data_IF_273112609519
#
_entry.id   IF_273112609519
#
_cell.length_a   1.000
_cell.length_b   1.000
_cell.length_c   1.000
_cell.angle_alpha   90.00
_cell.angle_beta   90.00
_cell.angle_gamma   90.00
#
_symmetry.space_group_name_H-M   'P 1'
#
loop_
_entity.id
_entity.type
_entity.pdbx_description
1 polymer ?
#
# COMPACT_ATOMS: atom_id res chain seq x y z
N UNK A 1 -12.04 25.25 16.29
CA UNK A 1 -10.49 25.58 16.20
C UNK A 1 -9.89 25.39 14.86
N UNK A 2 -10.12 26.84 14.28
CA UNK A 2 -9.69 26.31 12.87
C UNK A 2 -7.93 25.99 12.73
N UNK A 3 -7.70 24.83 12.73
CA UNK A 3 -6.53 24.06 12.42
C UNK A 3 -6.03 24.89 10.69
N UNK A 4 -5.19 26.13 10.56
CA UNK A 4 -4.37 26.62 9.19
C UNK A 4 -4.23 25.28 8.90
N UNK A 5 -4.33 24.61 7.95
CA UNK A 5 -3.53 23.57 7.25
C UNK A 5 -2.99 24.54 6.08
N UNK A 6 -1.42 24.37 5.99
CA UNK A 6 -1.13 24.86 4.92
C UNK A 6 -0.78 24.28 3.62
N UNK A 7 -1.88 23.63 3.44
CA UNK A 7 -1.84 23.09 2.17
C UNK A 7 -2.08 24.21 1.12
N UNK A 8 -0.90 23.81 0.41
CA UNK A 8 -0.81 24.40 -1.09
C UNK A 8 -1.79 24.05 -2.31
N UNK A 9 -2.56 25.18 -2.12
CA UNK A 9 -3.82 24.73 -3.41
C UNK A 9 -3.19 25.58 -5.00
N UNK A 10 -3.53 25.04 -6.19
CA UNK A 10 -3.77 25.83 -7.31
C UNK A 10 -4.95 27.08 -7.11
N UNK A 11 -4.55 28.14 -7.45
CA UNK A 11 -5.19 29.33 -7.56
C UNK A 11 -7.02 29.19 -8.13
N UNK A 12 -6.71 27.93 -9.03
CA UNK A 12 -8.13 27.60 -9.70
C UNK A 12 -9.68 26.66 -8.70
N UNK A 13 -8.45 25.95 -7.40
CA UNK A 13 -8.97 25.19 -6.78
C UNK A 13 -9.60 25.96 -5.54
N UNK A 14 -8.90 26.86 -5.48
CA UNK A 14 -9.21 27.97 -3.96
C UNK A 14 -10.74 28.17 -3.61
N UNK A 15 -11.97 28.04 -4.02
CA UNK A 15 -13.36 27.71 -4.23
C UNK A 15 -13.49 26.86 -3.53
N UNK A 16 -12.68 25.57 -3.54
CA UNK A 16 -12.96 24.58 -3.09
C UNK A 16 -12.14 24.23 -1.95
N UNK A 17 -11.09 24.80 -1.26
CA UNK A 17 -10.74 24.73 -0.58
C UNK A 17 -11.18 24.13 0.89
N UNK A 18 -12.67 24.48 1.95
CA UNK A 18 -13.30 23.96 2.65
C UNK A 18 -13.64 22.54 2.60
N UNK A 19 -13.82 21.84 1.05
CA UNK A 19 -14.15 20.49 0.91
C UNK A 19 -12.61 19.93 0.87
N UNK A 20 -12.10 20.01 0.41
CA UNK A 20 -10.73 19.53 0.28
C UNK A 20 -9.62 19.39 1.51
N UNK A 21 -9.60 20.50 2.21
CA UNK A 21 -9.35 20.58 3.79
C UNK A 21 -9.83 19.52 4.44
N UNK A 22 -11.31 19.54 4.45
CA UNK A 22 -11.92 18.41 5.26
C UNK A 22 -12.09 16.92 4.81
N UNK A 23 -11.42 16.74 3.95
CA UNK A 23 -11.23 15.11 2.97
C UNK A 23 -9.68 15.12 3.59
N UNK A 24 -9.03 15.98 4.01
CA UNK A 24 -7.67 15.12 4.65
C UNK A 24 -7.29 14.13 5.38
N UNK A 25 -6.88 13.57 5.08
CA UNK A 25 -6.39 12.24 6.00
C UNK A 25 -4.91 11.98 6.18
N UNK A 26 -4.29 11.40 6.86
CA UNK A 26 -2.88 11.18 7.51
C UNK A 26 -2.20 10.20 6.56
N UNK A 27 -0.95 10.26 5.96
CA UNK A 27 -0.60 9.06 5.44
C UNK A 27 1.07 9.10 5.68
N UNK A 28 1.61 8.17 5.49
CA UNK A 28 3.17 7.71 5.59
C UNK A 28 3.60 7.69 4.34
N UNK A 29 4.25 8.42 3.68
CA UNK A 29 4.85 8.33 2.09
C UNK A 29 5.84 7.35 2.94
N UNK A 30 6.37 6.33 1.95
CA UNK A 30 7.27 5.60 1.91
C UNK A 30 8.62 5.94 0.72
N UNK A 31 9.75 6.52 1.22
CA UNK A 31 10.99 6.62 0.21
C UNK A 31 11.38 5.39 0.13
N UNK A 32 11.86 4.20 -0.89
CA UNK A 32 12.54 3.33 -1.23
C UNK A 32 13.80 4.31 -1.53
N UNK A 33 14.98 3.51 -1.24
CA UNK A 33 16.54 3.41 -1.77
C UNK A 33 17.35 2.43 -0.95
N UNK A 34 18.40 2.75 -1.86
CA UNK A 34 19.51 1.17 -2.35
C UNK A 34 20.34 0.85 -1.19
N UNK A 35 20.55 0.30 -0.12
CA UNK A 35 20.59 -0.03 0.99
C UNK A 35 20.80 -1.24 1.69
N UNK A 36 21.60 -1.94 2.13
CA UNK A 36 21.56 -3.60 2.86
C UNK A 36 20.77 -2.95 4.10
N UNK A 37 20.18 -4.16 4.32
CA UNK A 37 19.21 -4.04 5.67
C UNK A 37 18.97 -5.29 6.52
N UNK A 38 19.22 -4.84 7.98
CA UNK A 38 19.52 -6.12 8.66
C UNK A 38 17.70 -6.93 8.88
N UNK A 39 17.56 -8.41 9.50
CA UNK A 39 16.52 -9.26 9.25
C UNK A 39 14.97 -8.03 9.81
N UNK A 40 15.75 -7.01 10.56
CA UNK A 40 14.53 -6.68 11.42
C UNK A 40 14.00 -5.38 10.77
N UNK A 41 14.73 -4.60 10.48
CA UNK A 41 14.10 -3.51 9.42
C UNK A 41 13.29 -3.59 8.69
N UNK A 42 12.40 -2.19 8.16
CA UNK A 42 11.48 -1.70 7.39
C UNK A 42 11.96 -2.16 6.03
N UNK A 43 11.77 -3.05 4.82
CA UNK A 43 12.03 -2.55 3.45
C UNK A 43 11.24 -3.56 2.46
N UNK A 44 11.50 -3.05 1.51
CA UNK A 44 11.28 -4.09 0.28
C UNK A 44 11.90 -5.18 -0.38
N UNK A 45 11.18 -6.00 -0.56
CA UNK A 45 11.84 -7.54 -0.68
C UNK A 45 12.57 -7.69 -0.03
N UNK A 46 14.22 -8.74 -0.34
CA UNK A 46 15.23 -8.94 0.43
C UNK A 46 14.70 -10.09 1.74
N UNK A 47 15.42 -10.52 2.82
CA UNK A 47 15.12 -11.45 3.35
C UNK A 47 14.22 -11.03 4.37
N UNK A 48 13.04 -12.02 4.81
CA UNK A 48 11.88 -11.25 5.63
C UNK A 48 12.72 -11.52 7.27
N UNK A 49 12.56 -11.07 8.35
CA UNK A 49 11.87 -11.38 10.01
C UNK A 49 11.42 -12.58 9.77
N UNK A 50 11.83 -13.93 10.37
CA UNK A 50 11.72 -15.10 10.69
C UNK A 50 11.64 -15.97 11.93
N UNK A 51 11.02 -15.60 12.35
CA UNK A 51 11.41 -16.47 14.11
C UNK A 51 11.04 -18.06 13.74
N UNK A 52 11.89 -18.66 14.65
CA UNK A 52 12.25 -19.80 14.67
C UNK A 52 11.05 -20.69 14.49
N UNK A 53 10.22 -20.37 15.57
CA UNK A 53 8.96 -21.08 15.38
C UNK A 53 7.65 -20.89 14.13
N UNK A 54 7.91 -20.64 12.87
CA UNK A 54 6.99 -20.34 12.32
C UNK A 54 7.86 -20.60 11.02
N UNK A 55 6.71 -21.32 10.21
CA UNK A 55 7.17 -21.68 8.67
C UNK A 55 6.93 -20.91 7.77
N UNK A 56 8.18 -20.83 6.49
CA UNK A 56 8.38 -19.79 6.04
C UNK A 56 7.07 -19.96 5.09
N UNK A 57 6.11 -18.59 4.34
CA UNK A 57 4.91 -18.63 3.62
C UNK A 57 5.36 -19.51 2.68
N UNK A 58 4.02 -20.30 1.89
CA UNK A 58 4.37 -20.19 0.63
C UNK A 58 2.55 -20.85 0.01
N UNK A 59 2.62 -20.79 -1.12
CA UNK A 59 1.05 -20.47 -1.84
C UNK A 59 0.58 -21.85 -2.30
N UNK A 60 -0.61 -22.00 -3.02
CA UNK A 60 -1.15 -23.19 -2.37
C UNK A 60 -0.74 -24.41 -3.26
N UNK A 61 0.02 -23.95 -4.12
CA UNK A 61 1.01 -24.83 -5.12
C UNK A 61 1.94 -25.09 -4.25
N UNK A 62 2.59 -24.44 -3.06
CA UNK A 62 3.37 -25.31 -2.26
C UNK A 62 4.65 -24.15 -2.69
N UNK A 63 4.84 -23.83 -3.21
CA UNK A 63 5.91 -22.93 -3.55
C UNK A 63 5.98 -21.61 -2.62
N UNK A 64 7.30 -21.65 -2.37
CA UNK A 64 7.50 -20.75 -1.27
C UNK A 64 7.18 -19.06 -2.01
N UNK A 65 6.35 -18.17 -1.38
CA UNK A 65 6.49 -16.61 -1.50
C UNK A 65 7.35 -15.74 -1.35
N UNK A 66 7.81 -14.65 -1.98
CA UNK A 66 8.58 -13.54 -1.80
C UNK A 66 8.31 -12.40 -1.20
N UNK A 67 8.81 -11.60 0.11
CA UNK A 67 8.64 -11.06 0.39
C UNK A 67 8.72 -9.60 -0.43
N UNK A 68 7.42 -8.94 -0.46
CA UNK A 68 7.37 -7.63 -1.14
C UNK A 68 7.77 -6.70 -0.12
N UNK A 69 6.96 -6.51 0.99
CA UNK A 69 7.60 -5.41 2.13
C UNK A 69 7.61 -6.33 3.32
N UNK A 70 7.94 -5.79 4.37
CA UNK A 70 8.13 -5.40 6.01
C UNK A 70 8.60 -4.46 6.38
N UNK A 71 7.27 -4.21 7.21
CA UNK A 71 7.10 -2.50 8.10
C UNK A 71 7.23 -3.02 9.48
N UNK A 72 8.46 -2.33 9.88
CA UNK A 72 8.94 -2.26 11.06
C UNK A 72 8.24 -0.95 12.15
N UNK A 73 6.60 -1.05 12.83
CA UNK A 73 6.44 0.10 13.10
C UNK A 73 7.18 0.77 13.96
N UNK A 74 7.93 0.32 15.24
CA UNK A 74 9.01 1.13 16.11
C UNK A 74 9.98 2.23 14.98
N UNK A 75 10.42 1.71 13.73
CA UNK A 75 10.93 2.76 12.96
C UNK A 75 10.02 3.55 12.04
N UNK A 76 8.57 3.83 12.19
CA UNK A 76 7.99 4.65 11.70
C UNK A 76 7.34 5.63 12.48
N UNK A 77 7.43 7.20 12.07
CA UNK A 77 6.52 8.04 12.71
C UNK A 77 4.83 7.44 13.22
N UNK A 78 4.35 7.83 14.54
CA UNK A 78 3.24 7.30 14.62
C UNK A 78 2.14 7.48 13.69
N UNK A 79 1.30 6.77 12.94
CA UNK A 79 -0.15 6.92 12.46
C UNK A 79 -1.30 6.68 12.99
N UNK A 80 -2.20 7.03 12.57
CA UNK A 80 -3.45 7.06 13.29
C UNK A 80 -3.86 6.16 12.93
N UNK A 81 -4.57 4.97 13.92
CA UNK A 81 -5.20 3.65 13.60
C UNK A 81 -3.89 2.74 13.65
N UNK A 82 -2.81 3.09 13.20
CA UNK A 82 -2.02 1.68 13.15
C UNK A 82 -1.32 1.42 14.20
N UNK A 83 -0.57 0.33 14.40
CA UNK A 83 0.30 -0.26 15.36
C UNK A 83 1.38 0.97 15.70
N UNK A 84 1.99 1.27 16.84
CA UNK A 84 2.97 1.88 17.40
C UNK A 84 4.77 0.92 17.04
N UNK A 85 4.38 0.11 17.07
CA UNK A 85 5.37 -1.64 17.12
C UNK A 85 4.58 -2.41 16.70
N UNK A 86 5.72 -3.59 16.30
CA UNK A 86 5.73 -4.85 15.62
C UNK A 86 5.87 -5.10 14.37
N UNK A 87 5.77 -5.87 13.74
CA UNK A 87 6.06 -6.03 12.15
C UNK A 87 5.23 -6.62 11.51
N UNK A 88 4.98 -5.99 10.44
CA UNK A 88 3.57 -6.19 9.48
C UNK A 88 4.66 -6.53 8.31
N UNK A 89 4.35 -7.93 7.75
CA UNK A 89 5.07 -8.53 6.41
C UNK A 89 4.00 -9.17 5.11
N UNK A 90 4.53 -8.33 4.29
CA UNK A 90 3.51 -8.92 3.22
C UNK A 90 4.24 -9.99 2.36
N UNK A 91 3.67 -11.18 1.90
CA UNK A 91 4.49 -11.89 1.26
C UNK A 91 2.92 -11.91 -0.21
N UNK A 92 4.24 -12.57 -1.69
CA UNK A 92 3.08 -12.43 -2.85
C UNK A 92 4.06 -13.90 -3.47
N UNK A 93 3.07 -14.72 -3.98
CA UNK A 93 3.66 -15.61 -4.90
C UNK A 93 3.83 -14.74 -6.44
N UNK A 94 4.96 -15.24 -7.26
CA UNK A 94 5.09 -14.71 -8.34
C UNK A 94 3.84 -15.17 -8.88
N UNK A 95 3.62 -16.29 -8.85
CA UNK A 95 2.23 -16.94 -9.56
C UNK A 95 0.95 -16.22 -9.12
N UNK A 96 0.69 -14.66 -9.15
CA UNK A 96 0.12 -14.23 -8.87
C UNK A 96 -0.31 -13.35 -10.34
N UNK A 97 0.49 -13.44 -10.91
CA UNK A 97 0.27 -12.44 -12.26
C UNK A 97 0.58 -13.56 -13.45
N UNK A 98 0.33 -14.90 -13.21
CA UNK A 98 0.03 -15.56 -14.41
C UNK A 98 -1.78 -15.94 -13.81
N UNK A 99 -2.55 -15.90 -13.35
CA UNK A 99 -3.78 -16.18 -12.82
C UNK A 99 -4.69 -14.72 -12.78
N UNK A 100 -4.23 -13.70 -13.08
CA UNK A 100 -4.46 -12.27 -13.44
C UNK A 100 -6.07 -12.29 -13.93
N UNK A 101 -6.16 -13.16 -14.92
CA UNK A 101 -6.94 -12.78 -16.14
C UNK A 101 -8.63 -13.50 -15.22
N UNK A 102 -8.24 -14.30 -14.03
CA UNK A 102 -9.07 -15.34 -13.48
C UNK A 102 -9.81 -14.74 -11.77
N UNK A 103 -10.19 -13.19 -12.13
CA UNK A 103 -10.32 -12.99 -10.53
C UNK A 103 -11.66 -13.46 -10.22
N UNK A 104 -11.20 -14.23 -9.30
CA UNK A 104 -12.66 -14.56 -7.85
C UNK A 104 -11.81 -13.89 -6.98
N UNK A 105 -12.43 -13.42 -6.28
CA UNK A 105 -11.54 -13.00 -4.65
C UNK A 105 -11.33 -13.60 -3.68
N UNK A 106 -11.75 -14.88 -3.96
CA UNK A 106 -11.12 -15.73 -3.16
C UNK A 106 -9.62 -17.04 -3.67
N UNK A 107 -9.43 -16.64 -4.85
CA UNK A 107 -8.44 -17.00 -5.68
C UNK A 107 -6.80 -16.34 -4.92
N UNK A 108 -7.48 -15.33 -5.00
CA UNK A 108 -6.00 -14.05 -4.69
C UNK A 108 -6.07 -14.32 -3.08
N UNK A 109 -6.26 -14.90 -2.43
CA UNK A 109 -6.12 -14.64 -0.77
C UNK A 109 -5.10 -15.78 -1.01
N UNK A 110 -5.07 -17.16 -1.83
CA UNK A 110 -4.11 -17.92 -2.09
C UNK A 110 -2.74 -17.76 -2.39
N UNK A 111 -2.83 -16.65 -3.35
CA UNK A 111 -0.87 -16.04 -3.54
C UNK A 111 -1.15 -14.89 -2.98
N UNK A 112 -1.27 -14.44 -1.93
CA UNK A 112 -0.79 -13.89 -1.18
C UNK A 112 -0.81 -14.00 0.73
N UNK A 113 -0.02 -13.40 1.35
CA UNK A 113 0.34 -13.59 3.04
C UNK A 113 0.63 -12.44 3.40
N UNK A 114 0.07 -12.05 4.68
CA UNK A 114 -0.03 -10.73 5.16
C UNK A 114 0.54 -11.81 6.84
N UNK A 115 1.64 -11.55 7.53
CA UNK A 115 1.72 -11.84 8.71
C UNK A 115 2.20 -10.51 9.49
N UNK A 116 1.45 -10.56 10.69
CA UNK A 116 2.00 -9.75 12.00
C UNK A 116 2.46 -10.35 13.19
N UNK A 117 3.28 -9.50 13.43
CA UNK A 117 4.33 -10.24 14.90
C UNK A 117 4.51 -8.86 15.58
N UNK A 118 3.24 -9.06 16.59
CA UNK A 118 3.58 -7.70 18.12
C UNK A 118 5.18 -7.48 18.41
N UNK A 119 5.81 -8.20 18.49
CA UNK A 119 6.95 -8.36 19.06
C UNK A 119 7.88 -8.53 17.79
N UNK A 120 9.54 -7.96 18.02
CA UNK A 120 10.02 -8.40 17.28
C UNK A 120 11.32 -8.67 18.03
N UNK A 121 11.84 -9.98 18.04
CA UNK A 121 12.89 -10.31 18.47
C UNK A 121 14.19 -11.15 18.01
N UNK A 122 15.69 -10.06 17.85
CA UNK A 122 16.55 -10.07 16.81
C UNK A 122 17.18 -11.74 16.87
N UNK A 123 17.45 -12.09 18.36
CA UNK A 123 18.07 -13.11 18.27
C UNK A 123 16.93 -14.80 18.24
N UNK A 124 15.94 -14.59 17.85
CA UNK A 124 14.78 -15.55 17.62
C UNK A 124 15.07 -15.88 15.91
N UNK A 125 15.45 -15.64 15.54
CA UNK A 125 15.51 -15.34 14.29
C UNK A 125 15.94 -16.77 13.24
N UNK A 126 15.09 -17.44 12.02
CA UNK A 126 15.31 -18.34 11.22
C UNK A 126 16.78 -18.07 10.39
N UNK A 127 17.93 -19.29 10.17
CA UNK A 127 18.51 -19.45 9.18
C UNK A 127 18.53 -18.51 8.12
N UNK A 128 18.84 -17.78 6.96
CA UNK A 128 18.58 -17.35 5.95
C UNK A 128 18.29 -18.58 5.20
N UNK A 129 17.10 -18.36 4.42
CA UNK A 129 16.37 -19.74 3.74
C UNK A 129 17.43 -19.44 1.86
N UNK A 130 17.17 -20.88 1.51
CA UNK A 130 18.35 -21.02 0.35
C UNK A 130 17.87 -20.54 -0.56
N UNK A 131 16.54 -20.70 -1.25
CA UNK A 131 15.47 -20.15 -1.94
C UNK A 131 15.83 -18.92 -2.17
N UNK A 132 16.10 -18.06 -1.37
CA UNK A 132 16.00 -17.29 -1.39
C UNK A 132 17.18 -16.15 -2.28
N UNK A 133 18.35 -17.04 -2.40
CA UNK A 133 19.60 -16.55 -3.13
C UNK A 133 19.35 -17.22 -5.06
N UNK A 134 18.06 -17.48 -5.42
CA UNK A 134 17.37 -17.78 -6.54
C UNK A 134 17.19 -16.60 -7.26
N UNK A 135 16.93 -16.62 -8.15
CA UNK A 135 16.79 -15.51 -9.46
C UNK A 135 15.25 -15.64 -9.02
N UNK A 136 14.96 -14.16 -9.20
CA UNK A 136 13.60 -13.64 -8.84
C UNK A 136 12.86 -13.88 -10.14
N UNK A 137 11.80 -14.41 -10.00
CA UNK A 137 10.89 -14.48 -11.44
C UNK A 137 10.89 -12.87 -12.00
N UNK A 138 11.00 -12.61 -13.07
CA UNK A 138 10.98 -11.21 -13.84
C UNK A 138 10.02 -10.27 -13.36
N UNK A 139 8.62 -11.03 -13.54
CA UNK A 139 7.27 -10.76 -12.82
C UNK A 139 7.07 -10.22 -11.48
N UNK A 140 8.38 -10.44 -10.82
CA UNK A 140 8.07 -10.09 -9.29
C UNK A 140 8.32 -8.74 -9.64
N UNK A 141 7.45 -7.68 -8.61
CA UNK A 141 7.33 -6.04 -8.79
C UNK A 141 8.83 -5.55 -8.22
N UNK A 142 9.96 -6.24 -7.82
CA UNK A 142 10.97 -5.82 -6.79
C UNK A 142 12.10 -6.57 -6.66
N UNK A 143 13.35 -6.53 -7.51
CA UNK A 143 14.14 -7.36 -7.65
C UNK A 143 15.28 -7.37 -6.75
N UNK A 144 15.43 -6.00 -6.05
CA UNK A 144 16.34 -5.97 -4.95
C UNK A 144 16.16 -5.43 -3.67
N UNK A 145 16.32 -5.75 -2.55
CA UNK A 145 16.12 -5.17 -1.55
C UNK A 145 16.64 -3.68 -0.84
N UNK A 146 15.26 -3.17 -0.91
CA UNK A 146 15.23 -1.24 -0.77
C UNK A 146 14.89 -1.24 1.03
N UNK A 147 16.46 -0.30 1.47
CA UNK A 147 15.26 0.48 2.97
C UNK A 147 14.26 1.34 2.47
N UNK A 148 13.77 1.50 3.48
CA UNK A 148 12.63 2.07 3.66
C UNK A 148 12.69 3.87 4.49
N UNK A 149 12.25 4.87 4.12
CA UNK A 149 12.28 5.73 4.81
C UNK A 149 10.82 6.20 4.87
N UNK A 150 10.53 6.77 5.74
CA UNK A 150 8.95 7.03 6.01
C UNK A 150 8.89 8.50 6.55
N UNK A 151 8.18 9.44 6.13
CA UNK A 151 7.43 10.60 6.00
C UNK A 151 6.11 11.10 6.47
N UNK A 152 6.02 11.63 7.43
CA UNK A 152 4.76 11.84 7.78
C UNK A 152 3.53 12.84 7.14
N UNK A 153 2.62 12.79 6.28
CA UNK A 153 1.92 13.31 5.57
C UNK A 153 0.40 14.05 5.87
N UNK A 154 -0.20 15.02 5.65
CA UNK A 154 -1.74 15.28 4.87
C UNK A 154 -2.13 15.27 3.99
N UNK A 155 -2.91 14.34 3.22
CA UNK A 155 -3.20 14.34 1.76
C UNK A 155 -4.55 14.45 1.79
N UNK A 156 -5.50 15.65 0.81
CA UNK A 156 -6.50 15.36 0.60
C UNK A 156 -6.83 14.12 -0.03
N UNK A 157 -8.38 13.62 -0.69
CA UNK A 157 -9.07 12.59 -1.07
C UNK A 157 -8.57 12.95 -2.68
N UNK A 158 -8.06 11.48 -2.88
CA UNK A 158 -7.60 11.34 -4.38
C UNK A 158 -9.11 11.54 -5.30
N UNK A 159 -8.88 11.84 -6.50
CA UNK A 159 -10.18 11.94 -7.63
C UNK A 159 -10.86 10.90 -7.98
N UNK A 160 -10.19 9.53 -7.82
CA UNK A 160 -10.49 8.31 -8.15
C UNK A 160 -10.30 7.52 -6.80
N UNK A 161 -10.99 7.92 -6.03
CA UNK A 161 -11.12 7.06 -4.71
C UNK A 161 -12.85 6.95 -4.20
N UNK A 162 -13.75 5.82 -4.57
CA UNK A 162 -14.63 6.32 -3.93
C UNK A 162 -15.60 7.18 -3.06
N UNK A 163 -14.65 7.38 -2.57
CA UNK A 163 -15.11 8.58 -1.26
C UNK A 163 -14.90 9.92 -1.85
N UNK A 164 -14.56 10.29 -3.13
CA UNK A 164 -14.66 11.57 -3.46
C UNK A 164 -15.63 12.41 -4.02
N UNK A 165 -16.77 11.60 -4.38
CA UNK A 165 -17.81 12.13 -4.54
C UNK A 165 -18.45 12.52 -3.84
N UNK A 166 -17.91 12.04 -2.40
CA UNK A 166 -18.92 12.88 -0.97
C UNK A 166 -18.41 13.83 -0.67
N UNK A 167 -17.10 13.89 -1.02
CA UNK A 167 -15.95 15.49 0.03
C UNK A 167 -15.99 16.25 -1.00
N UNK A 168 -16.04 16.39 -3.09
CA UNK A 168 -15.58 17.20 -4.01
C UNK A 168 -17.03 17.05 -4.99
N UNK A 169 -18.45 17.14 -4.17
CA UNK A 169 -19.41 16.97 -5.16
C UNK A 169 -19.55 17.97 -6.19
N UNK A 170 -18.93 19.13 -5.98
CA UNK A 170 -19.52 19.90 -6.94
C UNK A 170 -17.85 20.25 -7.87
N UNK A 171 -17.29 19.20 -7.60
CA UNK A 171 -15.76 18.81 -8.63
C UNK A 171 -15.55 17.72 -9.34
N UNK A 172 -15.76 16.30 -8.87
CA UNK A 172 -15.54 15.41 -9.27
C UNK A 172 -16.83 14.56 -10.45
N UNK A 173 -17.76 15.27 -9.90
CA UNK A 173 -19.03 14.76 -10.79
C UNK A 173 -19.24 15.46 -11.79
N UNK A 174 -18.39 16.71 -11.79
CA UNK A 174 -18.66 17.99 -13.07
C UNK A 174 -18.32 17.56 -14.47
N UNK A 175 -19.38 17.78 -14.94
CA UNK A 175 -18.71 17.25 -17.04
C UNK A 175 -18.94 18.73 -17.74
N UNK A 176 -18.88 19.89 -16.69
CA UNK A 176 -19.00 21.37 -17.46
C UNK A 176 -17.39 22.06 -17.23
N UNK A 177 -16.89 21.07 -15.99
CA UNK A 177 -15.45 22.00 -15.95
C UNK A 177 -14.62 20.98 -15.98
N UNK A 178 -14.22 20.28 -17.10
CA UNK A 178 -13.29 19.35 -17.12
C UNK A 178 -11.87 19.92 -16.76
N UNK A 179 -11.48 21.05 -16.82
CA UNK A 179 -10.16 22.05 -16.86
C UNK A 179 -9.82 21.68 -15.30
N UNK A 180 -11.11 21.85 -14.24
CA UNK A 180 -10.53 21.80 -12.83
C UNK A 180 -10.45 20.39 -12.32
N UNK A 181 -11.24 19.84 -12.66
CA UNK A 181 -10.94 18.32 -12.28
C UNK A 181 -9.34 17.77 -13.05
N UNK A 182 -9.08 17.91 -14.12
CA UNK A 182 -7.93 17.89 -14.46
C UNK A 182 -6.57 18.13 -13.70
N UNK A 183 -6.74 19.54 -13.29
CA UNK A 183 -5.97 20.16 -12.21
C UNK A 183 -6.37 19.96 -10.90
N UNK A 184 -7.15 19.26 -10.35
CA UNK A 184 -6.95 18.30 -9.24
C UNK A 184 -6.55 16.72 -9.43
N UNK A 185 -6.82 16.52 -10.71
CA UNK A 185 -5.85 15.27 -10.60
C UNK A 185 -4.15 15.19 -10.66
N UNK A 186 -4.09 16.75 -11.71
CA UNK A 186 -2.66 16.58 -11.38
C UNK A 186 -1.65 16.57 -10.11
N UNK A 187 -2.29 17.60 -9.19
CA UNK A 187 -2.31 18.05 -7.80
C UNK A 187 -2.44 16.61 -6.48
N UNK A 188 -3.93 15.38 -6.98
CA UNK A 188 -3.95 14.75 -5.74
C UNK A 188 -4.59 13.55 -6.26
N UNK A 189 -3.65 13.31 -6.79
CA UNK A 189 -3.28 11.64 -7.59
C UNK A 189 -3.22 10.68 -6.40
N UNK A 190 -2.79 10.63 -5.26
CA UNK A 190 -2.13 9.64 -4.59
C UNK A 190 -1.21 8.63 -4.54
N UNK A 191 -0.45 9.12 -5.79
CA UNK A 191 0.62 8.37 -6.08
C UNK A 191 1.88 8.19 -5.34
N UNK A 192 2.57 6.98 -5.73
CA UNK A 192 4.24 6.58 -4.83
C UNK A 192 3.72 5.82 -3.66
N UNK A 193 5.07 5.26 -3.25
CA UNK A 193 4.66 4.00 -2.04
C UNK A 193 3.94 4.56 -0.41
N UNK A 194 3.00 4.08 0.00
CA UNK A 194 2.44 4.81 1.38
C UNK A 194 1.47 3.68 2.10
N UNK A 195 1.28 4.36 3.31
CA UNK A 195 0.46 3.50 4.44
C UNK A 195 -0.46 4.87 4.76
N UNK A 196 -1.63 4.02 4.62
CA UNK A 196 -2.27 4.71 5.18
C UNK A 196 -3.13 6.25 4.21
N UNK A 197 -4.03 7.36 3.93
CA UNK A 197 -4.56 7.99 2.79
C UNK A 197 -5.19 7.58 2.53
N UNK A 198 -4.92 8.03 1.18
CA UNK A 198 -6.05 7.26 -0.03
C UNK A 198 -5.07 6.76 -1.61
N UNK A 199 -5.58 5.79 -1.14
CA UNK A 199 -5.08 4.61 -2.69
C UNK A 199 -5.02 5.94 -4.20
N UNK A 200 -3.74 5.40 -4.79
CA UNK A 200 -4.02 5.81 -6.26
C UNK A 200 -4.25 4.70 -7.45
N UNK A 201 -5.26 5.33 -8.19
CA UNK A 201 -5.46 3.97 -9.50
C UNK A 201 -5.19 4.80 -10.77
N UNK A 202 -5.17 3.96 -11.05
CA UNK A 202 -4.76 3.78 -12.80
C UNK A 202 -5.88 3.82 -13.42
N UNK A 203 -7.14 2.92 -13.16
CA UNK A 203 -8.95 2.96 -13.77
C UNK A 203 -9.31 3.37 -12.70
N UNK A 204 -10.90 2.63 -12.11
CA UNK A 204 -11.26 3.14 -11.40
C UNK A 204 -11.49 2.19 -9.82
N UNK A 205 -11.70 2.69 -8.99
CA UNK A 205 -11.89 2.32 -7.35
C UNK A 205 -13.04 1.22 -7.33
N UNK A 206 -12.13 -0.09 -7.62
CA UNK A 206 -13.02 -1.66 -7.61
C UNK A 206 -14.14 -1.57 -6.55
N UNK A 207 -13.95 -0.40 -5.36
CA UNK A 207 -14.87 -0.91 -3.74
C UNK A 207 -16.04 -0.02 -4.68
N UNK A 208 -16.10 0.49 -5.72
CA UNK A 208 -16.78 1.61 -5.86
C UNK A 208 -18.09 1.15 -6.14
N UNK A 209 -18.52 0.08 -6.94
CA UNK A 209 -19.53 -0.78 -7.04
C UNK A 209 -20.13 -1.80 -6.40
N UNK A 210 -19.19 -2.08 -5.24
CA UNK A 210 -19.57 -3.36 -3.96
C UNK A 210 -19.68 -2.83 -3.04
N UNK A 211 -20.71 -2.60 -2.53
CA UNK A 211 -20.53 -2.43 -0.78
C UNK A 211 -20.20 -3.04 0.09
N UNK A 212 -19.74 -4.63 -0.35
CA UNK A 212 -18.90 -5.33 -0.11
C UNK A 212 -17.40 -5.14 0.54
N UNK A 213 -16.83 -4.26 -1.06
CA UNK A 213 -15.61 -4.09 -1.05
C UNK A 213 -15.09 -2.61 -0.24
N UNK A 214 -16.05 -1.91 0.20
CA UNK A 214 -16.02 -0.69 0.81
C UNK A 214 -15.68 -1.15 2.37
N UNK A 215 -16.36 -2.23 2.73
CA UNK A 215 -15.25 -2.45 4.08
C UNK A 215 -14.14 -2.36 4.30
N UNK A 216 -13.33 -2.85 3.28
CA UNK A 216 -11.66 -2.36 3.00
C UNK A 216 -11.49 -0.72 2.85
N UNK A 217 -11.57 0.04 4.33
CA UNK A 217 -11.80 1.63 4.12
C UNK A 217 -10.68 2.08 4.39
N UNK A 218 -9.36 1.26 4.76
CA UNK A 218 -7.78 1.90 5.22
C UNK A 218 -7.00 0.99 4.09
N UNK A 219 -6.21 1.96 3.20
CA UNK A 219 -5.19 1.62 2.49
C UNK A 219 -4.03 1.08 3.87
N UNK A 220 -3.79 -0.08 4.15
CA UNK A 220 -2.54 -0.54 4.68
C UNK A 220 -0.98 -0.55 4.20
N UNK A 221 -1.11 -1.01 2.81
CA UNK A 221 -0.08 -0.29 1.68
C UNK A 221 -0.28 -0.22 0.69
N UNK A 222 0.61 0.57 0.21
CA UNK A 222 0.55 0.72 -1.75
C UNK A 222 2.09 0.79 -1.95
N UNK A 223 2.07 0.24 -3.26
CA UNK A 223 3.76 0.50 -3.75
C UNK A 223 3.40 0.56 -4.79
N UNK A 224 3.97 1.68 -5.45
CA UNK A 224 3.86 2.23 -7.02
C UNK A 224 5.48 1.85 -7.44
N UNK A 225 4.79 1.59 -8.96
CA UNK A 225 6.19 1.58 -9.75
C UNK A 225 6.79 2.46 -9.94
N UNK A 226 8.08 2.48 -10.05
CA UNK A 226 9.58 3.56 -9.78
C UNK A 226 10.69 3.03 -10.82
N UNK A 227 11.04 2.90 -12.08
CA UNK A 227 11.79 2.55 -12.49
C UNK A 227 13.35 3.45 -11.98
N UNK A 228 13.69 4.00 -11.58
CA UNK A 228 14.84 4.77 -10.67
C UNK A 228 15.40 3.32 -10.21
N UNK A 229 14.40 3.16 -9.30
CA UNK A 229 15.09 2.12 -7.93
C UNK A 229 14.62 0.58 -8.12
N UNK A 230 14.09 0.21 -9.59
CA UNK A 230 13.54 -1.14 -10.42
C UNK A 230 12.32 -1.80 -9.29
N UNK A 231 11.68 -1.26 -8.92
CA UNK A 231 9.99 -1.30 -9.01
C UNK A 231 9.20 -1.43 -9.89
N UNK A 232 8.69 -2.20 -10.65
CA UNK A 232 7.85 -2.42 -11.62
C UNK A 232 6.85 -3.60 -11.78
N UNK A 233 5.27 -3.18 -11.31
CA UNK A 233 4.30 -3.77 -11.53
C UNK A 233 3.50 -3.86 -12.73
N UNK A 234 4.19 -5.00 -13.65
CA UNK A 234 3.97 -5.42 -15.24
C UNK A 234 4.73 -4.46 -16.18
N UNK A 235 3.64 -3.39 -16.21
CA UNK A 235 3.84 -1.92 -17.12
C UNK A 235 3.26 -0.95 -16.86
N UNK A 236 4.35 -0.54 -15.48
CA UNK A 236 4.21 0.82 -14.97
C UNK A 236 2.94 0.96 -14.13
N UNK A 237 2.69 0.00 -13.48
CA UNK A 237 1.24 -0.65 -12.74
C UNK A 237 1.59 -0.27 -10.98
N UNK A 238 0.56 -0.45 -9.77
CA UNK A 238 0.78 -0.69 -8.88
C UNK A 238 0.25 -1.54 -7.97
N UNK A 239 0.62 -1.87 -7.15
CA UNK A 239 -0.11 -2.80 -5.96
C UNK A 239 -0.46 -2.26 -4.45
N UNK A 240 -1.74 -2.63 -3.99
CA UNK A 240 -2.56 -2.01 -3.19
C UNK A 240 -2.93 -3.16 -1.96
N UNK A 241 -2.88 -2.37 -0.77
CA UNK A 241 -3.63 -3.84 0.77
C UNK A 241 -4.58 -2.86 0.65
N UNK A 242 -5.48 -3.42 1.14
CA UNK A 242 -6.88 -2.85 2.35
C UNK A 242 -6.84 -3.59 3.24
N UNK A 243 -7.44 -2.58 4.13
CA UNK A 243 -7.89 -3.23 5.63
C UNK A 243 -9.12 -2.75 5.99
N UNK A 244 -10.21 -3.38 6.47
CA UNK A 244 -10.84 -2.79 7.54
C UNK A 244 -10.53 -1.83 9.00
N UNK A 245 -10.87 -1.17 9.18
CA UNK A 245 -10.36 -0.07 10.11
C UNK A 245 -10.79 -0.84 11.61
N UNK A 246 -11.84 -1.78 11.84
CA UNK A 246 -12.45 -2.08 13.03
C UNK A 246 -11.17 -3.16 13.17
N UNK A 247 -10.89 -4.33 11.77
CA UNK A 247 -9.22 -4.56 12.28
C UNK A 247 -8.57 -4.93 12.17
N UNK A 248 -8.12 -3.43 11.49
CA UNK A 248 -6.46 -2.61 12.18
C UNK A 248 -6.63 -2.26 13.12
N UNK A 249 -7.55 -1.79 13.85
CA UNK A 249 -7.77 -1.49 15.52
C UNK A 249 -7.09 -2.54 16.43
N UNK A 250 -8.04 -3.80 16.17
CA UNK A 250 -8.19 -5.02 16.35
C UNK A 250 -6.30 -5.91 15.94
N UNK A 251 -5.87 -5.31 15.50
CA UNK A 251 -4.47 -5.88 14.78
C UNK A 251 -5.14 -7.48 14.26
N UNK A 252 -5.79 -7.39 13.44
CA UNK A 252 -5.98 -8.96 13.03
C UNK A 252 -5.84 -8.44 10.84
N UNK A 253 -5.06 -9.12 11.12
CA UNK A 253 -4.37 -9.19 9.75
C UNK A 253 -5.12 -10.07 8.75
N UNK A 254 -6.28 -10.63 9.19
CA UNK A 254 -6.38 -12.02 8.57
C UNK A 254 -7.07 -11.80 7.16
N UNK A 255 -8.12 -10.73 7.11
CA UNK A 255 -9.05 -9.94 6.10
C UNK A 255 -8.03 -9.40 5.13
N UNK A 256 -7.79 -9.07 4.21
CA UNK A 256 -7.41 -7.91 3.45
C UNK A 256 -7.58 -7.91 2.13
N UNK A 257 -7.91 -7.30 1.32
CA UNK A 257 -8.57 -7.12 -0.04
C UNK A 257 -6.88 -6.46 -0.98
N UNK A 258 -6.25 -7.41 -1.32
CA UNK A 258 -5.14 -6.89 -2.54
C UNK A 258 -5.75 -7.14 -3.05
N UNK A 259 -5.28 -6.03 -4.32
CA UNK A 259 -5.40 -4.93 -5.91
C UNK A 259 -4.10 -4.75 -6.81
N UNK A 260 -3.87 -4.93 -7.70
CA UNK A 260 -2.73 -4.67 -8.55
C UNK A 260 -3.48 -4.33 -9.80
N UNK A 261 -2.88 -3.26 -10.11
CA UNK A 261 -3.33 -2.98 -11.71
C UNK A 261 -2.31 -2.59 -12.44
N UNK A 262 -2.11 -2.30 -13.98
CA UNK A 262 -0.86 -1.61 -14.58
C UNK A 262 -1.82 -1.26 -15.78
N UNK A 263 -1.06 -0.32 -16.79
CA UNK A 263 -1.24 0.37 -17.84
C UNK A 263 -1.21 -0.81 -18.96
#
# INVERSE_FOLDING_TARGET
>A
MNKTTNLLLPKELESFRFDIEDSLRSAMIITPYTRSTTVTESKFAGEPYLPYYQTYPKDITGEPMRLLAQINFAEMPPLKDFPSQGMLQFFISSNIFVNADHYHEDIFQQFYKIRFYPTVNDEATMPKQEFLAQTVDDRFPIHQELALQFQPIQEPVSALDYRAVSYLPNLIPSTEDVDLLEIYLQHFLGAGAKIGGYPYFLEEDIRHESQLLKRYDVLLLQIDSNDEIGIMWADSGVGKFFINREKLLQRDFSDILFQWEHY
#
